data_IF_394828818171
#
_entry.id   IF_394828818171
#
_cell.length_a   1.000
_cell.length_b   1.000
_cell.length_c   1.000
_cell.angle_alpha   90.00
_cell.angle_beta   90.00
_cell.angle_gamma   90.00
#
_symmetry.space_group_name_H-M   'P 1'
#
loop_
_entity.id
_entity.type
_entity.pdbx_description
1 polymer ?
#
# COMPACT_ATOMS: atom_id res chain seq x y z
N UNK A 1 15.15 11.29 3.29
CA UNK A 1 15.09 11.97 4.84
C UNK A 1 14.07 11.56 5.98
N UNK A 2 14.66 10.57 6.64
CA UNK A 2 13.73 9.86 7.87
C UNK A 2 12.62 10.29 7.92
N UNK A 3 12.45 12.10 8.31
CA UNK A 3 11.04 12.64 8.49
C UNK A 3 10.52 12.48 7.48
N UNK A 4 10.53 12.29 6.27
CA UNK A 4 9.55 11.92 5.48
C UNK A 4 8.63 11.02 5.29
N UNK A 5 7.21 11.71 4.72
CA UNK A 5 6.05 11.37 5.84
C UNK A 5 5.46 10.10 4.41
N UNK A 6 5.29 8.48 4.88
CA UNK A 6 4.85 7.94 3.73
C UNK A 6 3.42 7.48 3.50
N UNK A 7 2.69 7.26 4.43
CA UNK A 7 1.16 7.18 4.03
C UNK A 7 0.38 7.99 5.80
N UNK A 8 -0.52 7.72 5.56
CA UNK A 8 -1.21 7.92 6.65
C UNK A 8 -2.70 6.73 6.87
N UNK A 9 -2.37 6.69 8.28
CA UNK A 9 -3.16 4.60 8.72
C UNK A 9 -4.11 5.27 9.44
N UNK A 10 -5.04 5.08 8.95
CA UNK A 10 -6.37 4.63 10.04
C UNK A 10 -6.69 3.24 10.58
N UNK A 11 -6.65 3.22 11.78
CA UNK A 11 -6.52 1.61 12.08
C UNK A 11 -8.26 1.41 12.74
N UNK A 12 -9.01 0.85 12.17
CA UNK A 12 -10.49 0.40 12.78
C UNK A 12 -10.36 -0.81 13.61
N UNK A 13 -9.89 -1.35 14.03
CA UNK A 13 -9.69 -2.55 14.84
C UNK A 13 -9.99 -2.27 15.94
N UNK A 14 -10.23 -1.20 17.31
CA UNK A 14 -10.23 -0.73 18.61
C UNK A 14 -11.71 -0.54 18.11
N UNK A 15 -12.00 -0.19 19.60
CA UNK A 15 -13.56 0.97 19.91
C UNK A 15 -13.48 1.90 19.03
N UNK A 16 -12.15 2.54 19.11
CA UNK A 16 -12.64 3.91 18.65
C UNK A 16 -11.33 4.42 17.50
N UNK A 17 -11.42 4.43 16.27
CA UNK A 17 -11.03 4.59 15.09
C UNK A 17 -9.22 5.85 15.36
N UNK A 18 -8.29 5.15 15.41
CA UNK A 18 -6.70 5.70 15.26
C UNK A 18 -6.15 5.70 14.13
N UNK A 19 -5.57 7.54 14.09
CA UNK A 19 -4.94 7.78 13.34
C UNK A 19 -3.29 8.33 13.28
N UNK A 20 -2.60 7.90 12.35
CA UNK A 20 -1.49 8.35 12.35
C UNK A 20 -0.86 7.97 11.40
N UNK A 21 0.27 8.44 11.25
CA UNK A 21 1.46 9.16 10.45
C UNK A 21 2.15 7.98 10.30
N UNK A 22 2.71 7.59 8.80
CA UNK A 22 4.22 6.33 9.14
C UNK A 22 4.86 7.40 8.49
N UNK A 23 6.10 7.29 9.30
CA UNK A 23 7.37 8.03 8.40
C UNK A 23 8.74 7.16 7.82
N UNK A 24 9.27 7.71 6.93
CA UNK A 24 10.46 6.35 6.13
C UNK A 24 11.02 5.97 6.96
N UNK A 25 11.56 6.56 8.00
CA UNK A 25 12.24 5.46 8.97
C UNK A 25 11.21 4.61 9.98
N UNK A 26 10.14 4.28 9.66
CA UNK A 26 8.84 3.24 10.30
C UNK A 26 8.25 3.54 11.59
N UNK A 27 8.68 4.64 11.86
CA UNK A 27 7.81 5.50 13.06
C UNK A 27 6.32 5.63 12.88
N UNK A 28 5.62 5.16 14.01
CA UNK A 28 4.12 5.83 13.54
C UNK A 28 3.81 7.08 14.39
N UNK A 29 3.21 7.95 14.05
CA UNK A 29 3.33 9.06 15.06
C UNK A 29 1.21 9.05 14.84
N UNK A 30 0.99 9.41 15.96
CA UNK A 30 -0.65 9.63 15.88
C UNK A 30 -0.92 11.05 15.79
N UNK A 31 -1.88 11.52 14.75
CA UNK A 31 -2.13 12.87 14.08
C UNK A 31 -3.70 12.69 13.57
N UNK A 32 -4.13 13.78 14.11
CA UNK A 32 -5.56 14.02 13.41
C UNK A 32 -5.67 15.14 12.02
N UNK A 33 -3.76 15.20 11.68
CA UNK A 33 -3.91 15.47 10.63
C UNK A 33 -4.32 15.15 9.44
N UNK A 34 -4.76 15.85 8.07
CA UNK A 34 -4.87 15.36 6.92
C UNK A 34 -3.76 15.21 5.62
N UNK A 35 -3.27 14.71 5.14
CA UNK A 35 -2.02 15.20 4.06
C UNK A 35 -2.94 13.90 3.25
N UNK A 36 -2.02 14.90 2.23
CA UNK A 36 -2.02 14.54 0.56
C UNK A 36 -1.08 12.91 0.18
N UNK A 37 -1.14 11.77 0.85
CA UNK A 37 -0.50 11.22 0.83
C UNK A 37 -1.20 9.62 0.64
N UNK A 38 -0.37 8.59 0.32
CA UNK A 38 -1.52 7.48 0.27
C UNK A 38 -1.85 7.21 1.66
N UNK A 39 -3.28 6.76 1.54
CA UNK A 39 -4.10 6.23 2.41
C UNK A 39 -4.21 4.88 3.16
N UNK A 40 -3.78 4.22 4.41
CA UNK A 40 -4.10 2.63 4.10
C UNK A 40 -5.42 2.70 5.51
N UNK A 41 -5.75 1.88 5.65
CA UNK A 41 -7.10 1.21 6.25
C UNK A 41 -6.83 -0.05 6.99
N UNK A 42 -6.95 -0.41 7.94
CA UNK A 42 -7.02 -1.49 8.73
C UNK A 42 -8.14 -1.52 9.58
N UNK A 43 -8.68 -3.03 8.67
CA UNK A 43 -10.07 -3.46 9.12
C UNK A 43 -10.23 -4.47 10.23
N UNK A 44 -9.29 -5.27 9.72
CA UNK A 44 -9.02 -6.65 10.57
C UNK A 44 -7.79 -6.87 11.05
N UNK A 45 -7.43 -7.72 11.91
CA UNK A 45 -5.52 -7.99 12.22
C UNK A 45 -5.71 -9.60 12.45
N UNK A 46 -4.34 -9.86 13.06
CA UNK A 46 -3.61 -9.11 13.50
C UNK A 46 -2.54 -8.63 11.97
N UNK A 47 -1.31 -7.56 12.59
CA UNK A 47 -0.72 -6.94 11.66
C UNK A 47 0.59 -7.65 11.71
N UNK A 48 1.04 -8.10 11.00
CA UNK A 48 2.69 -8.70 10.91
C UNK A 48 3.31 -8.34 11.21
N UNK A 49 4.11 -8.57 11.81
CA UNK A 49 5.64 -8.05 12.49
C UNK A 49 6.59 -7.98 11.16
N UNK A 50 6.58 -6.51 10.73
CA UNK A 50 7.71 -5.88 10.32
C UNK A 50 6.70 -5.19 9.18
N UNK A 51 5.81 -4.85 9.16
CA UNK A 51 4.72 -4.31 8.49
C UNK A 51 4.80 -3.07 7.92
N UNK A 52 5.31 -2.46 8.82
CA UNK A 52 5.84 -0.56 8.97
C UNK A 52 6.99 -0.93 7.93
N UNK A 53 8.10 -1.59 7.67
CA UNK A 53 8.73 -1.84 6.30
C UNK A 53 7.99 -1.69 5.69
N UNK A 54 7.57 -3.62 5.33
CA UNK A 54 6.94 -3.48 3.88
C UNK A 54 6.21 -2.20 3.46
N UNK A 55 5.62 -1.37 4.66
CA UNK A 55 4.83 -0.43 3.62
C UNK A 55 5.91 1.11 3.59
N UNK A 56 6.74 1.14 3.98
CA UNK A 56 7.50 1.99 3.47
C UNK A 56 8.43 1.37 2.38
N UNK A 57 8.61 0.30 2.00
CA UNK A 57 9.24 -0.16 1.11
C UNK A 57 8.31 -0.38 -0.51
N UNK A 58 7.12 -0.27 -0.07
CA UNK A 58 5.89 -0.51 -1.33
C UNK A 58 5.96 0.74 -1.83
N UNK A 59 5.84 1.95 -1.27
CA UNK A 59 5.68 3.50 -1.45
C UNK A 59 6.94 3.80 -2.01
N UNK A 60 8.39 3.55 -1.46
CA UNK A 60 9.46 4.22 -2.35
C UNK A 60 9.54 3.17 -3.73
N UNK A 61 9.52 1.87 -3.03
CA UNK A 61 8.87 1.63 -4.84
C UNK A 61 8.69 1.61 -5.87
N UNK A 62 7.09 2.17 -5.44
CA UNK A 62 6.11 2.55 -6.18
C UNK A 62 6.60 4.33 -7.17
N UNK A 63 7.18 5.33 -6.21
CA UNK A 63 7.58 6.00 -6.38
C UNK A 63 9.34 6.31 -7.39
N UNK A 64 10.21 5.42 -7.35
CA UNK A 64 10.85 4.95 -8.27
C UNK A 64 10.31 4.67 -9.65
N UNK A 65 9.31 4.00 -9.89
CA UNK A 65 8.30 3.90 -11.13
C UNK A 65 7.63 5.39 -11.52
N UNK A 66 7.81 6.25 -10.65
CA UNK A 66 7.45 7.43 -11.16
C UNK A 66 5.82 7.38 -11.10
N UNK A 67 5.21 6.65 -10.46
CA UNK A 67 3.90 5.96 -9.94
C UNK A 67 3.24 7.34 -9.55
N UNK A 68 2.05 8.09 -9.14
CA UNK A 68 1.82 8.91 -8.33
C UNK A 68 0.86 8.35 -7.04
N UNK A 69 1.60 8.02 -6.30
CA UNK A 69 1.44 7.64 -5.16
C UNK A 69 0.12 7.88 -4.34
N UNK A 70 -0.22 9.36 -4.01
CA UNK A 70 -0.93 9.95 -3.93
C UNK A 70 -2.67 9.30 -4.58
N UNK A 71 -2.59 8.73 -5.66
CA UNK A 71 -3.94 7.82 -6.04
C UNK A 71 -4.01 6.77 -5.39
N UNK A 72 -3.19 6.55 -4.62
CA UNK A 72 -3.29 4.90 -4.48
C UNK A 72 -4.10 5.45 -3.03
N UNK A 73 -5.18 3.97 -2.56
CA UNK A 73 -5.44 3.91 -1.17
C UNK A 73 -5.69 2.11 -0.69
N UNK A 74 -4.62 1.97 0.19
CA UNK A 74 -5.02 0.86 0.52
C UNK A 74 -5.64 0.16 1.44
N UNK A 75 -5.91 -1.10 1.80
CA UNK A 75 -6.53 -1.68 2.85
C UNK A 75 -6.04 -3.00 3.02
N UNK A 76 -6.01 -3.22 4.56
CA UNK A 76 -5.80 -4.29 4.95
C UNK A 76 -6.47 -4.94 6.16
N UNK A 77 -7.30 -6.30 5.67
CA UNK A 77 -8.52 -6.95 6.20
C UNK A 77 -7.93 -7.93 6.85
N UNK A 78 -6.83 -8.02 8.08
CA UNK A 78 -6.49 -9.36 8.62
C UNK A 78 -5.87 -10.31 7.35
N UNK A 79 -6.16 -10.46 6.10
CA UNK A 79 -6.18 -11.31 5.02
C UNK A 79 -5.20 -11.20 4.19
N UNK A 80 -5.74 -10.26 3.48
CA UNK A 80 -5.46 -9.10 2.03
C UNK A 80 -4.83 -8.12 2.05
N UNK A 81 -4.12 -7.72 1.91
CA UNK A 81 -3.65 -6.24 1.71
C UNK A 81 -3.80 -5.73 0.24
N UNK A 82 -5.00 -5.25 0.06
CA UNK A 82 -5.36 -4.26 -0.86
C UNK A 82 -4.99 -3.46 -1.24
N UNK A 83 -4.74 -2.76 -2.56
CA UNK A 83 -4.97 -1.39 -3.26
C UNK A 83 -5.33 -0.64 -4.35
N UNK A 84 -5.69 -0.25 -4.21
CA UNK A 84 -6.81 0.90 -5.30
C UNK A 84 -5.96 2.14 -6.03
N UNK A 85 -5.84 2.08 -7.46
CA UNK A 85 -5.33 2.82 -8.14
C UNK A 85 -5.91 3.13 -9.24
N UNK A 86 -6.80 4.73 -9.24
CA UNK A 86 -7.32 5.08 -10.03
C UNK A 86 -8.52 3.70 -10.45
N UNK A 87 -8.38 3.34 -11.74
CA UNK A 87 -9.55 2.15 -12.14
C UNK A 87 -9.17 1.30 -11.65
N UNK A 88 -7.85 0.67 -11.22
CA UNK A 88 -7.63 -0.43 -11.14
C UNK A 88 -7.55 -1.01 -9.73
N UNK A 89 -8.14 -2.42 -9.32
CA UNK A 89 -7.94 -2.61 -8.01
C UNK A 89 -6.70 -3.95 -7.93
N UNK A 90 -6.02 -3.80 -6.59
CA UNK A 90 -5.05 -4.55 -6.85
C UNK A 90 -4.78 -5.29 -6.03
N UNK A 91 -4.78 -6.93 -5.21
CA UNK A 91 -4.90 -7.62 -4.64
C UNK A 91 -3.30 -7.67 -4.68
N UNK A 92 -2.65 -7.47 -3.22
CA UNK A 92 -1.21 -8.14 -3.00
C UNK A 92 -1.58 -8.79 -2.71
N UNK A 93 -2.47 -10.23 -1.97
CA UNK A 93 -2.52 -10.78 -1.11
C UNK A 93 -1.67 -10.58 0.32
N UNK A 94 -0.54 -11.50 1.02
CA UNK A 94 -0.22 -11.23 2.25
C UNK A 94 0.57 -10.01 2.11
N UNK A 95 0.54 -9.03 2.98
CA UNK A 95 1.72 -7.74 3.17
C UNK A 95 2.86 -8.09 2.97
N UNK A 96 3.72 -8.79 2.53
CA UNK A 96 4.84 -9.52 2.63
C UNK A 96 5.34 -9.46 0.97
N UNK A 97 6.61 -8.85 1.03
CA UNK A 97 7.64 -8.98 -0.02
C UNK A 97 6.91 -7.62 -1.06
N UNK A 98 6.45 -6.61 -0.55
CA UNK A 98 5.45 -5.57 -1.05
C UNK A 98 6.69 -5.00 -2.12
N UNK A 99 8.03 -4.63 -1.38
CA UNK A 99 8.93 -4.14 -2.90
C UNK A 99 8.70 -5.17 -4.32
N UNK A 100 9.18 -6.34 -4.23
CA UNK A 100 9.17 -7.33 -4.98
C UNK A 100 8.17 -7.24 -5.94
N UNK A 101 6.43 -6.92 -5.35
CA UNK A 101 5.61 -6.93 -6.50
C UNK A 101 4.73 -5.55 -6.66
N UNK A 102 5.70 -4.46 -5.97
CA UNK A 102 5.50 -3.18 -6.00
C UNK A 102 6.41 -2.89 -7.08
N UNK A 103 7.34 -3.31 -7.80
CA UNK A 103 8.12 -3.58 -8.76
C UNK A 103 7.91 -4.39 -9.97
N UNK A 104 7.26 -5.43 -9.74
CA UNK A 104 6.35 -6.42 -10.93
C UNK A 104 4.94 -5.24 -11.21
N UNK A 105 4.55 -4.80 -10.14
CA UNK A 105 3.35 -4.12 -10.49
C UNK A 105 3.68 -2.09 -11.43
N UNK A 106 4.58 -1.87 -10.89
CA UNK A 106 5.17 -0.61 -11.76
C UNK A 106 5.64 -0.80 -12.81
N UNK A 107 6.30 -1.82 -13.46
CA UNK A 107 7.07 -2.36 -14.39
C UNK A 107 5.51 -2.52 -15.51
N UNK A 108 4.51 -3.53 -14.91
CA UNK A 108 3.05 -2.96 -16.16
C UNK A 108 2.33 -1.94 -16.25
N UNK A 109 2.11 -1.16 -15.30
CA UNK A 109 1.49 -0.11 -15.37
C UNK A 109 2.54 0.78 -16.31
N UNK A 110 3.96 0.91 -16.39
CA UNK A 110 4.43 1.89 -17.30
C UNK A 110 3.94 1.18 -18.37
N UNK A 111 3.88 -0.12 -18.75
CA UNK A 111 3.78 -0.61 -20.27
C UNK A 111 3.04 -0.39 -20.65
N UNK A 112 1.44 -0.57 -20.04
CA UNK A 112 0.55 -0.64 -20.17
C UNK A 112 -0.87 0.13 -18.95
N UNK A 113 -2.04 0.37 -19.62
CA UNK A 113 -2.79 0.58 -19.14
C UNK A 113 -3.68 0.18 -18.87
N UNK A 114 -3.70 -0.69 -17.07
CA UNK A 114 -4.98 -1.38 -16.32
C UNK A 114 -6.46 -0.85 -16.40
N UNK A 115 -6.92 -1.48 -16.97
CA UNK A 115 -8.17 -1.14 -15.98
C UNK A 115 -9.15 -2.38 -15.42
N UNK A 116 -9.06 -2.41 -14.25
CA UNK A 116 -9.56 -4.18 -13.71
C UNK A 116 -8.78 -4.80 -12.55
N UNK A 117 -8.90 -5.54 -12.91
CA UNK A 117 -8.06 -6.63 -11.50
C UNK A 117 -6.42 -7.06 -11.95
N UNK A 118 -5.56 -7.28 -10.62
CA UNK A 118 -4.38 -6.97 -10.89
C UNK A 118 -4.34 -7.84 -9.62
N UNK A 119 -4.13 -9.30 -9.89
CA UNK A 119 -4.13 -10.09 -8.17
C UNK A 119 -2.82 -10.94 -8.30
N UNK A 120 -1.82 -11.01 -7.25
CA UNK A 120 -0.65 -11.40 -6.98
C UNK A 120 -0.86 -13.00 -6.15
N UNK A 121 0.16 -13.03 -6.81
CA UNK A 121 0.00 -15.33 -6.78
C UNK A 121 1.17 -15.41 -5.86
N UNK A 122 2.55 -14.43 -6.66
CA UNK A 122 3.93 -14.98 -5.80
C UNK A 122 4.07 -13.75 -5.39
N UNK A 123 5.62 -13.50 -4.96
CA UNK A 123 6.17 -12.03 -4.84
C UNK A 123 6.62 -11.44 -6.54
N UNK A 124 6.64 -12.42 -7.36
CA UNK A 124 6.57 -11.98 -8.88
C UNK A 124 6.04 -12.50 -10.19
N UNK A 125 4.54 -13.21 -9.48
CA UNK A 125 4.04 -13.76 -10.85
C UNK A 125 2.85 -12.59 -10.28
N UNK A 126 2.13 -12.51 -11.37
CA UNK A 126 0.27 -11.39 -11.06
C UNK A 126 -0.39 -12.23 -12.42
N UNK A 127 -1.48 -12.11 -12.03
CA UNK A 127 -2.46 -12.22 -12.92
C UNK A 127 -3.32 -11.01 -13.23
N UNK A 128 -3.72 -10.39 -14.75
CA UNK A 128 -4.04 -9.40 -14.58
C UNK A 128 -5.39 -9.21 -15.72
N UNK A 129 -6.47 -9.38 -15.12
CA UNK A 129 -7.82 -9.11 -16.13
C UNK A 129 -7.98 -7.15 -16.17
N UNK A 130 -7.42 -6.90 -17.64
CA UNK A 130 -7.09 -5.54 -17.58
C UNK A 130 -8.63 -5.20 -19.02
N UNK A 131 -9.61 -4.58 -18.84
CA UNK A 131 -10.36 -3.72 -20.14
C UNK A 131 -10.05 -2.93 -20.83
#
# INVERSE_FOLDING_TARGET
>A
NEYDKIMTITDLRGSVPKKSTLYKNMIEIESDDIFLIPSLTITNGPVPTGFNGEMVSLIMTLKSYNLDVNSFNFTYNGDSFIGEYRSTLIDFGNPLDLGSKSSALGSLIENSECQGEIRFISKEDLIANCS
#
